data_IF_136411221053
#
_entry.id   IF_136411221053
#
_cell.length_a   1.000
_cell.length_b   1.000
_cell.length_c   1.000
_cell.angle_alpha   90.00
_cell.angle_beta   90.00
_cell.angle_gamma   90.00
#
_symmetry.space_group_name_H-M   'P 1'
#
loop_
_entity.id
_entity.type
_entity.pdbx_description
1 polymer ?
#
# COMPACT_ATOMS: atom_id res chain seq x y z
N UNK A 1 46.34 -29.22 -4.72
CA UNK A 1 44.93 -29.36 -5.21
C UNK A 1 43.70 -28.27 -3.96
N UNK A 2 43.28 -27.67 -5.08
CA UNK A 2 42.46 -26.97 -4.95
C UNK A 2 40.94 -26.61 -5.29
N UNK A 3 39.97 -27.31 -5.04
CA UNK A 3 38.51 -27.36 -5.26
C UNK A 3 37.97 -26.21 -5.95
N UNK A 4 38.16 -25.43 -6.90
CA UNK A 4 37.64 -24.51 -7.38
C UNK A 4 35.72 -24.34 -7.63
N UNK A 5 34.98 -23.97 -6.50
CA UNK A 5 33.46 -24.20 -6.11
C UNK A 5 33.06 -22.97 -7.32
N UNK A 6 32.88 -23.02 -8.54
CA UNK A 6 31.95 -22.69 -9.32
C UNK A 6 30.73 -22.19 -8.86
N UNK A 7 30.75 -20.42 -8.88
CA UNK A 7 29.17 -19.87 -8.53
C UNK A 7 28.01 -20.74 -9.39
N UNK A 8 27.40 -20.85 -8.74
CA UNK A 8 25.52 -21.12 -9.46
C UNK A 8 24.94 -20.29 -9.18
N UNK A 9 24.81 -18.81 -10.42
CA UNK A 9 23.95 -17.88 -9.95
C UNK A 9 23.53 -17.08 -10.80
N UNK A 10 23.81 -18.30 -12.75
CA UNK A 10 23.82 -17.68 -13.82
C UNK A 10 23.12 -18.59 -14.97
N UNK A 11 22.72 -19.40 -14.72
CA UNK A 11 21.75 -20.23 -15.37
C UNK A 11 20.50 -20.87 -15.60
N UNK A 12 19.29 -19.63 -15.32
CA UNK A 12 18.46 -19.79 -15.15
C UNK A 12 16.85 -18.44 -15.79
N UNK A 13 17.76 -17.68 -16.15
CA UNK A 13 16.55 -16.75 -17.33
C UNK A 13 16.65 -17.26 -18.60
N UNK A 14 15.34 -18.72 -18.51
CA UNK A 14 15.17 -18.73 -19.76
C UNK A 14 14.38 -18.22 -20.27
N UNK A 15 14.39 -17.93 -21.53
CA UNK A 15 13.48 -16.72 -22.42
C UNK A 15 11.71 -17.54 -22.21
N UNK A 16 10.93 -16.63 -21.63
CA UNK A 16 9.75 -16.96 -21.45
C UNK A 16 9.01 -16.76 -23.07
N UNK A 17 8.90 -18.06 -23.23
CA UNK A 17 8.39 -17.77 -24.61
C UNK A 17 6.84 -17.29 -24.71
N UNK A 18 6.03 -16.99 -25.33
CA UNK A 18 5.02 -16.61 -25.40
C UNK A 18 3.78 -16.94 -26.35
N UNK A 19 2.79 -17.83 -26.54
CA UNK A 19 2.21 -18.48 -27.58
C UNK A 19 1.02 -17.63 -28.35
N UNK A 20 0.64 -16.99 -29.08
CA UNK A 20 -0.22 -16.38 -29.67
C UNK A 20 -1.26 -17.29 -29.93
N UNK A 21 -2.47 -16.81 -28.91
CA UNK A 21 -4.00 -17.14 -28.69
C UNK A 21 -4.63 -16.25 -29.29
N UNK A 22 -6.36 -16.95 -29.55
CA UNK A 22 -7.27 -15.45 -29.52
C UNK A 22 -7.21 -15.08 -30.78
N UNK A 23 -6.73 -16.11 -32.07
CA UNK A 23 -6.60 -15.12 -33.67
C UNK A 23 -5.23 -14.35 -33.69
N UNK A 24 -4.35 -14.29 -32.53
CA UNK A 24 -3.09 -13.70 -32.18
C UNK A 24 -3.24 -12.20 -31.32
N UNK A 25 -4.81 -11.90 -30.92
CA UNK A 25 -4.72 -10.41 -30.12
C UNK A 25 -4.23 -10.79 -29.16
N UNK A 26 -4.00 -11.99 -28.18
CA UNK A 26 -3.28 -12.01 -27.25
C UNK A 26 -2.43 -12.98 -27.06
N UNK A 27 -1.34 -13.36 -25.82
CA UNK A 27 -0.15 -13.91 -25.90
C UNK A 27 -0.30 -14.28 -24.18
N UNK A 28 -0.19 -16.46 -24.54
CA UNK A 28 -0.06 -16.61 -23.41
C UNK A 28 1.49 -16.76 -23.02
N UNK A 29 1.90 -16.55 -21.90
CA UNK A 29 3.20 -16.83 -21.03
C UNK A 29 3.36 -17.91 -19.85
N UNK A 30 4.02 -18.78 -19.64
CA UNK A 30 3.56 -19.54 -18.69
C UNK A 30 5.29 -19.07 -18.00
N UNK A 31 5.11 -18.31 -16.75
CA UNK A 31 5.41 -17.51 -15.79
C UNK A 31 5.67 -18.70 -14.64
N UNK A 32 6.73 -19.42 -14.71
CA UNK A 32 6.85 -20.44 -13.40
C UNK A 32 5.91 -21.52 -13.15
N UNK A 33 5.12 -21.61 -14.00
CA UNK A 33 3.78 -22.42 -14.09
C UNK A 33 2.58 -21.77 -13.94
N UNK A 34 2.72 -19.93 -13.51
CA UNK A 34 1.76 -19.15 -13.75
C UNK A 34 1.09 -19.05 -15.23
N UNK A 35 0.19 -19.37 -16.14
CA UNK A 35 -0.32 -19.07 -17.11
C UNK A 35 -0.98 -17.58 -17.12
N UNK A 36 0.16 -16.45 -18.10
CA UNK A 36 -0.37 -15.07 -17.68
C UNK A 36 -0.81 -14.93 -19.53
N UNK A 37 -2.19 -14.58 -19.74
CA UNK A 37 -2.86 -13.98 -20.80
C UNK A 37 -3.02 -12.78 -20.83
N UNK A 38 -2.29 -12.39 -21.53
CA UNK A 38 -2.20 -10.88 -21.92
C UNK A 38 -2.28 -10.27 -23.21
N UNK A 39 -3.03 -9.31 -23.93
CA UNK A 39 -2.64 -8.56 -24.83
C UNK A 39 -1.45 -8.72 -25.77
N UNK A 40 -1.44 -9.04 -27.01
CA UNK A 40 -0.33 -9.28 -27.90
C UNK A 40 0.98 -7.97 -27.97
N UNK A 41 0.27 -6.75 -27.35
CA UNK A 41 0.91 -5.97 -27.39
C UNK A 41 1.92 -5.83 -26.02
N UNK A 42 1.61 -6.76 -24.67
CA UNK A 42 2.99 -7.22 -24.02
C UNK A 42 3.76 -7.78 -24.48
N UNK A 43 4.90 -7.51 -24.66
CA UNK A 43 5.77 -8.37 -25.50
C UNK A 43 7.02 -8.79 -24.02
N UNK A 44 8.05 -9.62 -24.58
CA UNK A 44 8.86 -9.40 -23.53
C UNK A 44 10.06 -8.88 -23.73
N UNK A 45 10.87 -8.68 -22.47
CA UNK A 45 11.20 -9.38 -21.22
C UNK A 45 10.33 -9.36 -20.48
N UNK A 46 9.80 -10.81 -20.58
CA UNK A 46 8.40 -11.15 -19.42
C UNK A 46 9.27 -11.25 -17.95
N UNK A 47 9.42 -10.42 -16.99
CA UNK A 47 9.67 -10.95 -15.82
C UNK A 47 9.21 -10.88 -14.28
N UNK A 48 9.53 -11.93 -13.39
CA UNK A 48 8.10 -11.79 -12.49
C UNK A 48 9.08 -10.88 -11.48
N UNK A 49 8.26 -9.81 -10.56
CA UNK A 49 8.94 -9.16 -10.06
C UNK A 49 8.02 -8.99 -8.21
N UNK A 50 6.90 -10.14 -8.04
CA UNK A 50 6.10 -9.36 -7.00
C UNK A 50 5.34 -10.84 -7.10
N UNK A 51 5.25 -11.24 -6.16
CA UNK A 51 4.01 -12.49 -5.61
C UNK A 51 3.34 -11.92 -3.87
N UNK A 52 2.32 -11.86 -4.21
CA UNK A 52 1.18 -11.03 -2.85
C UNK A 52 0.43 -12.42 -2.68
N UNK A 53 -0.63 -11.69 -1.85
CA UNK A 53 -1.60 -12.26 -1.20
C UNK A 53 -3.02 -12.73 -2.61
N UNK A 54 -3.24 -11.53 -3.17
CA UNK A 54 -3.60 -11.50 -4.19
C UNK A 54 -3.56 -11.23 -5.62
N UNK A 55 -1.81 -11.62 -6.28
CA UNK A 55 -1.50 -11.75 -7.67
C UNK A 55 -0.30 -11.95 -7.70
N UNK A 56 0.01 -11.92 -8.64
CA UNK A 56 1.34 -12.80 -9.63
C UNK A 56 1.74 -11.31 -10.51
N UNK A 57 2.77 -10.57 -10.13
CA UNK A 57 2.99 -9.42 -10.79
C UNK A 57 4.91 -9.83 -11.43
N UNK A 58 4.57 -9.36 -13.11
CA UNK A 58 5.24 -9.34 -13.96
C UNK A 58 5.44 -8.56 -14.61
N UNK A 59 7.09 -7.90 -14.77
CA UNK A 59 7.48 -6.59 -15.29
C UNK A 59 7.21 -7.39 -17.26
N UNK A 60 6.88 -6.21 -17.87
CA UNK A 60 6.77 -6.26 -19.36
C UNK A 60 6.75 -5.14 -20.13
N UNK A 61 7.06 -5.04 -21.46
CA UNK A 61 7.33 -4.38 -22.46
C UNK A 61 6.09 -3.90 -23.03
N UNK A 62 5.22 -2.36 -23.07
CA UNK A 62 4.32 -2.42 -23.95
C UNK A 62 5.34 -1.78 -25.52
N UNK A 63 4.79 -2.51 -26.56
CA UNK A 63 5.60 -2.26 -27.63
C UNK A 63 5.24 -1.17 -28.75
N UNK A 64 3.47 -0.84 -27.71
CA UNK A 64 3.03 0.63 -28.77
C UNK A 64 3.72 1.79 -28.40
N UNK A 65 3.93 1.94 -27.12
CA UNK A 65 4.47 3.20 -26.34
C UNK A 65 6.32 3.06 -25.90
N UNK A 66 6.61 1.83 -26.09
CA UNK A 66 7.96 1.48 -25.79
C UNK A 66 7.98 1.10 -24.54
N UNK A 67 7.40 1.48 -23.43
CA UNK A 67 7.69 1.76 -21.76
C UNK A 67 7.63 0.42 -21.03
N UNK A 68 8.41 0.02 -19.94
CA UNK A 68 8.13 -0.90 -19.15
C UNK A 68 6.89 -0.74 -18.34
N UNK A 69 6.78 -1.94 -18.18
CA UNK A 69 5.15 -1.36 -17.37
C UNK A 69 5.27 -2.61 -15.94
N UNK A 70 4.39 -3.01 -15.26
CA UNK A 70 4.05 -4.07 -14.21
C UNK A 70 2.86 -4.76 -14.45
N UNK A 71 2.38 -5.87 -14.88
CA UNK A 71 1.66 -6.69 -14.90
C UNK A 71 0.82 -7.42 -13.69
N UNK A 72 0.36 -7.09 -12.82
CA UNK A 72 -0.49 -7.71 -11.93
C UNK A 72 -1.85 -8.58 -12.14
N UNK A 73 -0.90 -9.74 -12.13
CA UNK A 73 -2.56 -10.71 -12.21
C UNK A 73 -2.96 -11.23 -10.55
N UNK A 74 -4.45 -11.04 -10.87
CA UNK A 74 -5.45 -11.85 -9.68
C UNK A 74 -6.41 -12.54 -10.28
N UNK A 75 -6.08 -13.40 -10.08
CA UNK A 75 -6.05 -15.21 -10.54
C UNK A 75 -7.69 -15.47 -9.31
N UNK A 76 -8.51 -15.76 -10.21
CA UNK A 76 -10.07 -16.22 -9.83
C UNK A 76 -10.13 -14.75 -8.73
N UNK A 77 -10.18 -13.74 -9.23
CA UNK A 77 -11.11 -12.18 -8.69
C UNK A 77 -12.64 -12.64 -8.48
N UNK A 78 -13.14 -13.15 -8.61
CA UNK A 78 -14.11 -13.24 -8.36
C UNK A 78 -15.24 -14.78 -7.58
N UNK A 79 -14.18 -15.36 -7.71
CA UNK A 79 -14.44 -16.72 -6.60
C UNK A 79 -14.88 -16.03 -4.90
N UNK A 80 -14.43 -15.14 -4.93
CA UNK A 80 -14.62 -14.54 -3.24
C UNK A 80 -15.19 -13.03 -3.31
N UNK A 81 -16.22 -12.73 -2.94
CA UNK A 81 -17.07 -11.46 -3.24
C UNK A 81 -16.01 -10.15 -2.32
N UNK A 82 -15.39 -10.88 -1.06
CA UNK A 82 -14.40 -9.53 -0.24
C UNK A 82 -13.55 -9.27 -1.35
N UNK A 83 -12.58 -10.13 -2.24
CA UNK A 83 -11.08 -10.22 -2.60
C UNK A 83 -12.20 -9.58 -4.26
N UNK A 84 -13.23 -9.85 -5.01
CA UNK A 84 -13.50 -9.10 -6.28
C UNK A 84 -14.21 -7.79 -5.55
N UNK A 85 -14.63 -7.24 -5.02
CA UNK A 85 -14.61 -5.69 -4.15
C UNK A 85 -13.11 -4.93 -3.70
N UNK A 86 -12.11 -5.91 -3.31
CA UNK A 86 -11.04 -5.08 -3.48
C UNK A 86 -10.66 -4.89 -4.53
N UNK A 87 -10.74 -5.99 -5.60
CA UNK A 87 -10.01 -5.44 -6.75
C UNK A 87 -11.03 -4.73 -7.61
N UNK A 88 -12.41 -4.58 -7.42
CA UNK A 88 -12.96 -3.42 -8.30
C UNK A 88 -12.66 -2.21 -7.42
N UNK A 89 -12.52 -2.08 -5.89
CA UNK A 89 -12.13 -0.70 -5.54
C UNK A 89 -10.47 -0.22 -5.80
N UNK A 90 -9.97 -0.96 -5.61
CA UNK A 90 -8.63 -0.82 -6.18
C UNK A 90 -8.42 -0.05 -7.52
N UNK A 91 -9.03 -0.45 -8.47
CA UNK A 91 -9.22 -0.29 -10.05
C UNK A 91 -10.04 1.14 -9.78
N UNK A 92 -11.21 1.55 -9.57
CA UNK A 92 -12.33 2.67 -9.43
C UNK A 92 -10.74 4.20 -8.92
N UNK A 93 -9.97 3.93 -7.48
CA UNK A 93 -9.62 4.53 -6.61
C UNK A 93 -8.78 5.10 -7.59
N UNK A 94 -7.62 4.33 -7.97
CA UNK A 94 -6.22 4.41 -9.09
C UNK A 94 -7.13 4.94 -10.37
N UNK A 95 -7.93 4.84 -10.53
CA UNK A 95 -8.49 5.63 -11.94
C UNK A 95 -9.70 7.20 -11.67
N UNK A 96 -9.14 7.57 -10.15
CA UNK A 96 -9.96 9.08 -9.64
C UNK A 96 -9.05 9.39 -9.18
N UNK A 97 -7.49 9.04 -8.83
CA UNK A 97 -6.33 9.63 -8.23
C UNK A 97 -5.12 10.03 -9.01
N UNK A 98 -4.93 11.11 -9.67
CA UNK A 98 -3.62 11.28 -10.54
C UNK A 98 -2.53 12.12 -9.32
N UNK A 99 -1.96 11.41 -8.99
CA UNK A 99 -0.94 12.48 -8.23
C UNK A 99 0.68 11.44 -8.71
N UNK A 100 1.35 12.34 -8.80
CA UNK A 100 2.86 11.77 -8.37
C UNK A 100 3.86 10.81 -7.62
N UNK A 101 3.13 10.92 -6.26
CA UNK A 101 3.19 10.02 -5.30
C UNK A 101 2.23 8.72 -5.06
N UNK A 102 1.10 8.45 -6.22
CA UNK A 102 0.10 7.59 -6.16
C UNK A 102 0.59 6.57 -7.55
N UNK A 103 0.42 5.50 -7.37
CA UNK A 103 0.83 4.07 -8.48
C UNK A 103 -0.60 4.20 -9.46
N UNK A 104 0.24 5.12 -10.91
CA UNK A 104 -0.87 5.09 -11.87
C UNK A 104 -1.36 3.57 -12.59
N UNK A 105 -2.40 3.51 -12.84
CA UNK A 105 -2.94 2.37 -13.90
C UNK A 105 -2.87 2.57 -15.33
N UNK A 106 -2.35 1.73 -16.07
CA UNK A 106 -1.82 2.24 -17.65
C UNK A 106 -2.96 1.35 -18.21
N UNK A 107 -3.56 0.29 -17.57
CA UNK A 107 -4.04 -0.16 -18.38
C UNK A 107 -5.09 -1.23 -17.90
N UNK A 108 -6.19 -2.05 -18.15
CA UNK A 108 -7.24 -3.22 -17.35
C UNK A 108 -7.20 -4.08 -19.19
N UNK A 109 -6.63 -5.32 -18.75
CA UNK A 109 -6.67 -6.49 -19.75
C UNK A 109 -8.26 -6.81 -20.12
N UNK A 110 -8.64 -6.20 -21.20
CA UNK A 110 -9.70 -7.48 -21.48
C UNK A 110 -9.72 -8.72 -21.46
N UNK A 111 -10.78 -9.44 -21.11
CA UNK A 111 -10.57 -10.63 -20.95
C UNK A 111 -10.61 -11.13 -22.52
N UNK A 112 -10.26 -12.28 -22.88
CA UNK A 112 -10.78 -12.42 -24.38
C UNK A 112 -12.24 -13.12 -24.86
N UNK A 113 -12.77 -13.50 -23.87
CA UNK A 113 -14.58 -13.45 -23.97
C UNK A 113 -14.88 -13.21 -22.21
N UNK A 114 -15.63 -12.53 -22.35
CA UNK A 114 -16.64 -12.13 -21.38
C UNK A 114 -16.87 -12.91 -20.46
N UNK A 115 -17.51 -14.36 -21.19
CA UNK A 115 -18.12 -15.51 -20.42
C UNK A 115 -16.92 -15.93 -19.72
N UNK A 116 -15.47 -16.09 -19.76
CA UNK A 116 -15.02 -16.64 -19.13
C UNK A 116 -14.12 -15.97 -18.62
N UNK A 117 -14.35 -14.40 -18.29
CA UNK A 117 -13.62 -13.43 -17.52
C UNK A 117 -13.58 -13.87 -15.84
N UNK A 118 -12.09 -14.77 -15.49
CA UNK A 118 -11.80 -15.53 -14.17
C UNK A 118 -10.89 -14.86 -13.51
N UNK A 119 -9.77 -14.22 -14.11
CA UNK A 119 -8.63 -13.59 -13.65
C UNK A 119 -9.08 -11.86 -14.78
N UNK A 120 -8.30 -11.48 -13.36
CA UNK A 120 -8.26 -10.06 -13.94
C UNK A 120 -6.40 -9.30 -13.97
N UNK A 121 -6.29 -8.55 -15.02
CA UNK A 121 -4.88 -8.50 -15.30
C UNK A 121 -4.81 -6.58 -15.24
N UNK A 122 -4.11 -6.01 -14.39
CA UNK A 122 -4.14 -4.87 -14.01
C UNK A 122 -2.70 -4.62 -14.32
N UNK A 123 -2.64 -3.55 -15.11
CA UNK A 123 -1.36 -2.49 -16.20
C UNK A 123 -1.16 -1.33 -15.20
N UNK A 124 0.28 -1.36 -14.43
CA UNK A 124 0.54 -0.37 -13.60
C UNK A 124 2.10 0.32 -14.59
N UNK A 125 2.27 1.33 -14.49
CA UNK A 125 3.78 1.71 -14.32
C UNK A 125 4.54 0.92 -13.62
N UNK A 126 5.38 0.57 -14.10
CA UNK A 126 6.72 -0.32 -13.61
C UNK A 126 7.40 0.78 -12.21
N UNK A 127 7.68 0.23 -11.56
CA UNK A 127 8.75 0.63 -10.04
C UNK A 127 9.62 -0.60 -10.10
N UNK A 128 11.00 -0.28 -9.61
CA UNK A 128 11.98 -1.20 -9.38
C UNK A 128 11.94 -2.08 -8.22
N UNK A 129 11.98 -1.64 -7.13
CA UNK A 129 11.25 -1.90 -5.85
C UNK A 129 10.13 -1.67 -4.90
N UNK A 130 10.25 -2.05 -3.59
CA UNK A 130 9.90 -1.27 -2.81
C UNK A 130 10.49 -0.89 -1.22
N UNK A 131 9.96 0.01 -0.66
CA UNK A 131 10.63 0.22 0.45
C UNK A 131 11.28 -0.66 1.51
N UNK A 132 10.46 -1.68 1.48
CA UNK A 132 10.84 -3.01 2.61
C UNK A 132 11.42 -3.87 1.91
N UNK A 133 12.39 -3.80 0.65
CA UNK A 133 13.31 -4.36 0.43
C UNK A 133 14.77 -3.25 0.22
N UNK A 134 14.12 -1.96 0.23
CA UNK A 134 15.88 -0.82 0.44
C UNK A 134 15.48 -0.79 2.12
N UNK A 135 15.26 -1.24 3.30
CA UNK A 135 14.99 -1.00 4.34
C UNK A 135 16.07 -2.25 4.89
N UNK A 136 15.84 -3.79 4.07
CA UNK A 136 16.37 -4.41 4.62
C UNK A 136 17.38 -4.77 4.04
N UNK A 137 17.95 -3.83 2.42
CA UNK A 137 18.94 -4.03 1.77
C UNK A 137 20.65 -3.32 2.67
N UNK A 138 21.94 -3.41 2.08
CA UNK A 138 22.88 -2.80 2.65
C UNK A 138 22.74 -1.94 2.31
N UNK A 139 22.36 -1.50 1.14
CA UNK A 139 22.12 -0.34 0.50
C UNK A 139 22.30 1.04 1.59
N UNK A 140 23.33 2.49 1.84
CA UNK A 140 23.48 3.14 2.84
C UNK A 140 21.87 3.52 3.00
N UNK A 141 20.95 3.97 3.53
CA UNK A 141 20.29 5.57 3.84
C UNK A 141 20.47 6.56 4.63
N UNK A 142 20.79 7.49 4.11
CA UNK A 142 20.86 9.06 4.78
C UNK A 142 19.43 9.34 5.29
N UNK A 143 20.33 10.37 5.82
CA UNK A 143 19.36 11.65 6.86
C UNK A 143 18.04 12.10 5.86
N UNK A 144 18.51 12.42 4.36
CA UNK A 144 18.29 13.20 2.95
C UNK A 144 17.25 12.24 2.41
N UNK A 145 18.06 10.75 2.19
CA UNK A 145 17.21 9.57 2.11
C UNK A 145 15.71 9.65 2.96
N UNK A 146 15.78 9.14 4.00
CA UNK A 146 14.66 9.79 5.00
C UNK A 146 13.64 10.92 4.63
N UNK A 147 14.11 11.51 4.78
CA UNK A 147 13.53 13.30 4.81
C UNK A 147 12.74 13.18 3.31
N UNK A 148 13.28 12.70 2.06
CA UNK A 148 12.71 12.85 1.14
C UNK A 148 11.54 11.53 1.03
N UNK A 149 11.68 10.21 1.74
CA UNK A 149 10.42 9.24 1.90
C UNK A 149 9.63 9.95 2.30
N UNK A 150 9.79 10.33 3.44
CA UNK A 150 8.82 11.12 4.60
C UNK A 150 8.28 11.99 3.60
N UNK A 151 8.42 12.99 2.99
CA UNK A 151 7.89 14.26 1.94
C UNK A 151 6.98 13.48 1.24
N UNK A 152 7.81 12.29 0.31
CA UNK A 152 6.66 11.99 -0.51
C UNK A 152 5.58 10.91 -0.03
N UNK A 153 5.68 10.29 1.18
CA UNK A 153 4.81 9.64 1.38
C UNK A 153 3.47 10.39 2.29
N UNK A 154 4.15 11.58 2.91
CA UNK A 154 3.08 13.00 3.41
C UNK A 154 2.23 13.62 2.22
N UNK A 155 2.83 13.95 1.26
CA UNK A 155 2.39 14.81 0.05
C UNK A 155 1.21 13.77 -1.06
N UNK A 156 1.88 12.53 -0.71
CA UNK A 156 0.93 11.53 -1.33
C UNK A 156 -0.51 10.97 -0.39
N UNK A 157 -0.17 11.19 0.67
CA UNK A 157 -1.33 11.20 1.73
C UNK A 157 -2.02 12.50 2.00
N UNK A 158 -1.63 13.64 1.55
CA UNK A 158 -2.60 14.89 1.36
C UNK A 158 -3.59 15.16 0.45
N UNK A 159 -2.72 14.37 -0.54
CA UNK A 159 -3.79 14.39 -2.11
C UNK A 159 -4.99 12.78 -1.06
N UNK A 160 -4.45 11.96 -0.93
CA UNK A 160 -5.79 10.79 -0.93
C UNK A 160 -6.53 11.30 -0.19
N UNK A 161 -6.07 12.18 1.09
CA UNK A 161 -7.14 12.41 2.70
C UNK A 161 -7.75 13.62 1.99
N UNK A 162 -7.21 14.41 1.04
CA UNK A 162 -8.05 15.15 0.33
C UNK A 162 -9.14 14.93 -0.57
N UNK A 163 -8.95 13.46 -1.25
CA UNK A 163 -10.29 12.80 -1.67
C UNK A 163 -11.31 12.39 -1.13
N UNK A 164 -11.30 12.76 0.60
CA UNK A 164 -11.70 11.65 1.63
C UNK A 164 -11.85 10.35 1.54
N UNK A 165 -10.93 9.55 1.26
CA UNK A 165 -9.91 8.89 1.12
C UNK A 165 -8.78 7.94 2.58
N UNK A 166 -9.44 7.23 2.80
CA UNK A 166 -8.20 6.49 3.84
C UNK A 166 -7.19 5.63 3.82
N UNK A 167 -6.30 5.47 3.47
CA UNK A 167 -5.57 4.37 2.85
C UNK A 167 -5.64 3.15 4.03
N UNK A 168 -5.24 3.17 4.93
CA UNK A 168 -5.89 1.59 5.83
C UNK A 168 -4.41 0.46 6.18
N UNK A 169 -3.93 0.19 5.22
CA UNK A 169 -2.59 -0.61 4.38
C UNK A 169 -1.58 -0.29 4.57
N UNK A 170 -1.04 0.88 5.23
CA UNK A 170 0.39 2.12 4.68
C UNK A 170 1.23 0.98 5.47
N UNK A 171 2.12 0.43 5.14
CA UNK A 171 3.08 -0.06 5.22
C UNK A 171 4.46 -0.24 4.33
N UNK A 172 5.89 -0.56 4.57
CA UNK A 172 7.10 -0.15 3.44
C UNK A 172 6.55 -1.03 1.87
N UNK A 173 6.30 -2.49 2.25
CA UNK A 173 5.70 -3.29 0.82
C UNK A 173 4.53 -2.57 -0.21
N UNK A 174 4.07 -1.72 0.37
CA UNK A 174 3.34 -0.82 0.00
C UNK A 174 3.44 0.27 -0.37
N UNK A 175 4.97 0.95 -0.13
CA UNK A 175 5.32 2.27 -0.86
C UNK A 175 6.84 1.90 -2.13
N UNK A 176 6.33 1.93 -3.36
CA UNK A 176 6.81 1.61 -4.35
C UNK A 176 8.50 2.60 -4.61
N UNK A 177 9.12 2.15 -4.88
CA UNK A 177 10.75 3.24 -5.28
C UNK A 177 11.21 2.83 -6.95
N UNK A 178 11.21 3.79 -7.20
CA UNK A 178 12.60 3.50 -8.67
C UNK A 178 13.87 4.45 -8.02
N UNK A 179 14.94 3.86 -9.04
CA UNK A 179 16.34 4.71 -9.04
C UNK A 179 16.40 5.85 -8.75
N UNK A 180 15.56 6.65 -9.08
CA UNK A 180 15.63 8.21 -8.60
C UNK A 180 15.01 8.54 -6.98
N UNK A 181 14.81 7.64 -6.55
CA UNK A 181 13.97 7.31 -4.90
C UNK A 181 12.74 8.39 -5.53
N UNK A 182 12.24 8.34 -6.74
CA UNK A 182 10.70 8.63 -6.58
C UNK A 182 10.14 7.50 -5.79
N UNK A 183 8.98 7.88 -5.07
CA UNK A 183 7.80 7.31 -4.26
C UNK A 183 6.25 7.05 -4.67
N UNK A 184 6.25 6.04 -4.76
CA UNK A 184 4.60 5.86 -4.90
C UNK A 184 3.84 4.92 -4.13
N UNK A 185 2.53 5.31 -3.34
CA UNK A 185 1.89 4.44 -2.36
C UNK A 185 0.90 3.82 -3.39
N UNK A 186 1.11 2.96 -3.24
CA UNK A 186 0.40 1.33 -4.14
C UNK A 186 -0.74 0.48 -2.76
N UNK A 187 -1.43 -0.41 -3.65
CA UNK A 187 -2.28 -1.16 -2.69
C UNK A 187 -3.53 -0.47 -2.16
N UNK A 188 -4.58 -0.08 -2.49
CA UNK A 188 -5.64 0.49 -2.47
C UNK A 188 -6.83 -0.51 -2.30
N UNK A 189 -6.81 -1.91 -1.52
CA UNK A 189 -7.62 -2.46 -2.08
C UNK A 189 -8.47 -2.82 -0.29
N UNK A 190 -8.08 -2.16 0.79
CA UNK A 190 -8.04 -1.90 1.94
C UNK A 190 -8.81 -0.53 2.02
N UNK A 191 -8.65 0.61 1.13
CA UNK A 191 -8.97 1.99 1.27
C UNK A 191 -10.85 2.35 1.70
N UNK A 192 -10.89 3.25 2.30
CA UNK A 192 -12.65 3.48 2.27
C UNK A 192 -12.72 5.22 2.66
N UNK A 193 -13.98 5.68 2.63
CA UNK A 193 -14.24 6.71 3.37
C UNK A 193 -14.23 6.88 4.87
N UNK A 194 -13.81 8.07 5.10
CA UNK A 194 -14.39 8.61 6.87
C UNK A 194 -15.90 8.34 7.33
N UNK A 195 -16.69 7.71 6.76
CA UNK A 195 -18.28 7.92 7.07
C UNK A 195 -18.75 5.92 7.08
N UNK A 196 -17.79 5.40 6.52
CA UNK A 196 -17.98 4.26 6.65
C UNK A 196 -18.01 3.23 7.97
N UNK A 197 -19.14 2.34 8.76
CA UNK A 197 -19.07 1.86 9.51
C UNK A 197 -19.19 0.38 10.00
N UNK A 198 -18.37 0.13 8.35
CA UNK A 198 -18.57 -1.49 8.13
C UNK A 198 -17.52 -2.38 9.18
N UNK A 199 -18.30 -3.27 9.59
CA UNK A 199 -17.47 -4.02 10.44
C UNK A 199 -16.22 -4.03 9.97
N UNK A 200 -15.35 -4.18 10.50
CA UNK A 200 -13.53 -4.78 9.91
C UNK A 200 -13.49 -6.69 10.17
N UNK A 201 -13.64 -6.77 8.81
CA UNK A 201 -13.72 -8.48 8.65
C UNK A 201 -11.65 -8.59 9.01
N UNK A 202 -11.69 -9.44 10.42
CA UNK A 202 -10.51 -9.34 10.87
C UNK A 202 -10.03 -11.07 9.98
N UNK A 203 -9.02 -10.25 9.02
CA UNK A 203 -8.18 -11.53 7.91
C UNK A 203 -6.42 -11.09 8.60
N UNK A 204 -5.80 -11.87 8.08
CA UNK A 204 -4.29 -12.02 8.64
C UNK A 204 -3.54 -11.54 7.92
N UNK A 205 -3.25 -10.14 8.25
CA UNK A 205 -2.46 -8.88 7.66
C UNK A 205 -1.41 -8.83 8.46
N UNK A 206 -0.40 -8.23 8.07
CA UNK A 206 0.59 -7.56 9.17
C UNK A 206 0.30 -6.40 10.06
N UNK A 207 0.28 -6.48 11.33
CA UNK A 207 -0.44 -5.58 11.88
C UNK A 207 0.66 -4.24 12.71
N UNK A 208 1.84 -4.56 12.82
CA UNK A 208 3.00 -3.89 12.62
C UNK A 208 2.76 -2.18 12.34
N UNK A 209 1.94 -1.87 11.59
CA UNK A 209 1.53 -0.20 11.20
C UNK A 209 0.05 0.14 11.79
N UNK A 210 -0.54 -0.78 12.37
CA UNK A 210 -2.41 -0.31 12.65
C UNK A 210 -1.62 0.55 13.95
N UNK A 211 -2.82 1.13 13.63
CA UNK A 211 -2.85 2.43 15.33
C UNK A 211 -3.84 1.85 16.16
N UNK A 212 -3.52 2.26 17.10
CA UNK A 212 -4.11 1.65 18.60
C UNK A 212 -5.82 1.37 18.44
N UNK A 213 -6.56 2.81 18.25
CA UNK A 213 -7.40 2.94 17.51
C UNK A 213 -8.22 1.33 16.51
N UNK A 214 -7.88 1.18 15.73
CA UNK A 214 -7.96 0.13 14.90
C UNK A 214 -7.90 -1.56 15.47
N UNK A 215 -7.17 -1.43 16.26
CA UNK A 215 -6.85 -2.65 16.99
C UNK A 215 -7.96 -2.69 18.21
N UNK A 216 -8.20 -1.64 18.78
CA UNK A 216 -9.60 -1.74 19.39
C UNK A 216 -10.65 -1.36 19.12
N UNK A 217 -11.23 -2.02 18.09
CA UNK A 217 -12.31 -1.83 17.16
C UNK A 217 -13.04 -0.54 17.40
N UNK A 218 -12.28 0.66 17.71
CA UNK A 218 -13.18 2.04 17.41
C UNK A 218 -13.75 1.52 16.16
N UNK A 219 -15.35 2.01 15.88
CA UNK A 219 -16.29 2.55 15.35
C UNK A 219 -15.62 4.01 14.03
N UNK A 220 -15.13 4.30 14.88
CA UNK A 220 -15.13 6.01 14.30
C UNK A 220 -13.18 6.09 13.91
N UNK A 221 -13.03 5.98 13.05
CA UNK A 221 -11.44 6.24 12.44
C UNK A 221 -11.29 7.41 11.32
N UNK A 222 -10.35 8.06 10.79
CA UNK A 222 -10.32 9.25 10.72
C UNK A 222 -8.85 9.15 10.05
N UNK A 223 -8.44 10.20 9.17
CA UNK A 223 -7.22 10.00 8.54
C UNK A 223 -6.22 9.85 9.35
N UNK A 224 -6.26 10.31 11.53
CA UNK A 224 -5.34 9.86 12.01
C UNK A 224 -4.86 8.20 11.64
N UNK A 225 -5.14 7.50 11.36
CA UNK A 225 -4.91 6.08 11.11
C UNK A 225 -3.22 5.60 10.37
N UNK A 226 -3.95 6.89 9.47
CA UNK A 226 -2.45 6.47 8.15
C UNK A 226 -1.54 7.24 8.71
N UNK A 227 -1.47 8.28 9.59
CA UNK A 227 -0.17 9.02 10.25
C UNK A 227 0.27 8.40 11.25
N UNK A 228 -0.55 7.53 11.86
CA UNK A 228 0.17 6.54 12.98
C UNK A 228 1.11 5.34 11.74
N UNK A 229 0.58 4.66 10.97
CA UNK A 229 1.14 4.05 10.19
C UNK A 229 2.54 4.82 9.53
N UNK A 230 2.44 6.06 8.90
CA UNK A 230 4.03 6.77 8.84
C UNK A 230 4.80 6.96 10.01
N UNK A 231 4.34 7.37 10.32
CA UNK A 231 5.44 7.37 12.63
C UNK A 231 5.95 5.83 12.24
N UNK A 232 4.98 4.71 12.05
CA UNK A 232 5.75 3.14 12.41
C UNK A 232 7.09 3.18 11.11
N UNK A 233 6.30 3.77 9.56
CA UNK A 233 7.26 3.21 8.78
C UNK A 233 8.41 4.01 8.69
N UNK A 234 8.02 5.72 9.24
CA UNK A 234 9.05 6.76 9.69
C UNK A 234 10.15 6.36 10.88
N UNK A 235 10.07 5.96 11.98
CA UNK A 235 11.14 5.07 12.57
C UNK A 235 11.56 4.02 11.97
N UNK A 236 11.04 2.64 11.18
CA UNK A 236 11.71 1.59 10.47
C UNK A 236 12.86 2.34 9.52
N UNK A 237 12.62 3.13 8.82
CA UNK A 237 13.40 3.49 7.72
C UNK A 237 14.76 4.39 8.08
N UNK A 238 14.28 5.00 9.19
CA UNK A 238 15.94 5.39 10.34
C UNK A 238 16.44 4.28 11.44
N UNK A 239 15.99 3.74 11.49
CA UNK A 239 16.33 2.00 12.14
C UNK A 239 16.85 1.13 11.74
N UNK A 240 15.93 0.86 10.35
CA UNK A 240 16.39 -0.68 10.05
C UNK A 240 15.70 -1.30 10.16
N UNK A 241 14.72 -0.96 11.70
CA UNK A 241 14.45 -2.29 12.06
C UNK A 241 12.58 -1.71 12.57
N UNK A 242 11.16 -2.73 12.03
CA UNK A 242 10.26 -2.91 12.57
C UNK A 242 10.03 -2.44 13.86
N UNK A 243 9.17 -0.98 13.96
CA UNK A 243 9.04 -0.21 15.54
C UNK A 243 8.35 -1.51 16.72
N UNK A 244 7.18 -1.87 15.84
CA UNK A 244 6.30 -2.64 16.79
C UNK A 244 5.68 -4.17 16.06
N UNK A 245 6.49 -4.84 16.23
CA UNK A 245 6.92 -6.53 15.49
C UNK A 245 6.20 -7.24 16.54
N UNK A 246 4.15 -6.61 16.58
CA UNK A 246 3.38 -7.98 17.47
C UNK A 246 3.33 -8.86 16.61
N UNK A 247 3.32 -9.90 17.64
CA UNK A 247 3.08 -11.17 17.26
C UNK A 247 1.37 -11.44 17.46
N UNK A 248 0.66 -10.86 18.02
CA UNK A 248 -0.65 -10.90 18.17
C UNK A 248 -1.74 -9.36 18.47
N UNK A 249 -2.93 -9.00 18.62
CA UNK A 249 -3.34 -8.40 19.25
C UNK A 249 -3.31 -7.46 20.21
N UNK A 250 -2.55 -8.47 21.50
CA UNK A 250 -2.02 -8.28 22.53
C UNK A 250 -0.97 -7.55 22.91
N UNK A 251 0.11 -8.47 22.42
CA UNK A 251 1.05 -8.04 22.11
C UNK A 251 1.64 -6.65 21.60
N UNK A 252 0.92 -6.58 20.52
CA UNK A 252 0.89 -5.48 19.47
C UNK A 252 0.60 -4.09 20.50
N UNK A 253 -0.61 -4.11 21.16
CA UNK A 253 -1.01 -3.28 22.31
C UNK A 253 0.27 -3.03 23.52
N UNK A 254 0.88 -4.03 23.75
CA UNK A 254 2.16 -4.22 24.63
C UNK A 254 3.04 -3.50 24.00
N UNK A 255 3.86 -3.50 23.17
CA UNK A 255 5.09 -3.01 22.55
C UNK A 255 4.63 -1.51 22.28
N UNK A 256 3.11 -1.24 21.81
CA UNK A 256 2.71 0.24 21.51
C UNK A 256 2.78 1.02 23.17
N UNK A 257 2.54 0.59 23.68
CA UNK A 257 2.17 1.38 25.38
C UNK A 257 3.65 0.70 25.99
N UNK A 258 4.63 0.49 26.25
CA UNK A 258 5.73 0.40 25.99
C UNK A 258 6.83 1.55 26.17
N UNK A 259 6.37 1.78 24.89
CA UNK A 259 7.26 3.06 24.15
C UNK A 259 6.34 4.23 24.81
N UNK A 260 5.41 4.74 23.85
CA UNK A 260 4.40 5.76 24.12
C UNK A 260 3.67 5.72 26.02
N UNK A 261 4.15 4.82 26.12
CA UNK A 261 3.51 5.13 27.68
C UNK A 261 1.92 4.69 27.80
N UNK A 262 1.31 3.93 28.85
CA UNK A 262 0.05 3.74 28.91
C UNK A 262 -0.93 4.74 28.69
N UNK A 263 -2.40 5.10 27.91
CA UNK A 263 -2.85 6.16 27.70
C UNK A 263 -3.78 6.49 29.35
N UNK A 264 -3.07 7.53 29.72
CA UNK A 264 -4.47 8.39 30.73
C UNK A 264 -5.61 8.26 30.88
N UNK A 265 -6.77 8.28 31.95
CA UNK A 265 -8.13 8.36 31.63
C UNK A 265 -8.87 9.20 30.86
N UNK A 266 -8.13 10.44 30.82
CA UNK A 266 -8.45 11.92 29.45
C UNK A 266 -8.34 10.79 27.81
N UNK A 267 -7.21 10.55 27.52
CA UNK A 267 -6.84 10.24 26.41
C UNK A 267 -7.49 8.36 26.11
N UNK A 268 -8.90 8.12 26.53
CA UNK A 268 -9.48 7.18 26.19
C UNK A 268 -10.54 7.66 25.99
N UNK A 269 -11.50 8.68 25.93
CA UNK A 269 -12.41 9.40 25.18
C UNK A 269 -12.85 9.22 24.44
N UNK A 270 -12.29 9.38 23.20
CA UNK A 270 -12.09 8.92 21.72
C UNK A 270 -12.61 7.30 22.02
N UNK A 271 -12.77 6.27 22.98
CA UNK A 271 -12.89 5.12 22.85
C UNK A 271 -14.61 5.04 23.14
N UNK A 272 -15.46 4.71 22.43
CA UNK A 272 -17.03 4.63 22.37
C UNK A 272 -17.43 3.58 23.10
N UNK A 273 -16.49 2.26 23.02
CA UNK A 273 -16.64 0.98 23.38
C UNK A 273 -16.25 0.92 25.14
N UNK A 274 -17.21 0.83 25.95
CA UNK A 274 -16.43 0.71 27.54
C UNK A 274 -15.88 -0.93 27.70
N UNK A 275 -15.74 -1.77 26.54
CA UNK A 275 -15.19 -2.87 26.83
C UNK A 275 -13.97 -2.47 26.54
N UNK A 276 -13.48 -2.04 25.07
CA UNK A 276 -12.29 -1.59 24.83
C UNK A 276 -11.84 -0.73 26.03
N UNK A 277 -12.24 0.36 26.27
CA UNK A 277 -11.82 1.50 27.73
C UNK A 277 -11.20 0.51 28.86
N UNK A 278 -12.56 -0.62 29.23
CA UNK A 278 -11.55 -1.58 30.16
C UNK A 278 -10.64 -2.53 29.68
N UNK A 279 -10.50 -2.94 28.58
CA UNK A 279 -9.41 -3.60 28.69
C UNK A 279 -7.99 -2.83 28.35
N UNK A 280 -8.23 -1.73 27.92
CA UNK A 280 -7.25 -0.89 27.61
C UNK A 280 -6.46 -0.50 29.41
N UNK A 281 -7.16 -0.45 30.49
CA UNK A 281 -7.19 0.20 31.96
C UNK A 281 -6.65 -1.28 32.08
N UNK A 282 -6.93 -2.67 31.66
CA UNK A 282 -6.22 -3.33 32.46
C UNK A 282 -4.55 -4.07 32.02
N UNK A 283 -3.95 -3.67 30.66
CA UNK A 283 -3.02 -3.70 30.03
C UNK A 283 -2.10 -2.97 31.41
N UNK A 284 -0.82 -3.99 31.71
CA UNK A 284 0.23 -3.28 32.30
C UNK A 284 0.65 -1.79 32.36
N UNK A 285 0.67 -0.73 33.01
CA UNK A 285 0.79 0.60 32.80
C UNK A 285 2.60 0.62 32.69
N UNK A 286 2.95 1.14 31.86
CA UNK A 286 4.42 1.66 31.41
C UNK A 286 4.31 3.25 31.28
N UNK A 287 5.53 3.74 31.76
CA UNK A 287 5.80 5.34 31.90
C UNK A 287 6.37 5.54 30.35
N UNK A 288 6.18 6.68 29.47
CA UNK A 288 6.30 6.92 28.20
C UNK A 288 8.24 6.77 28.19
N UNK A 289 8.97 6.30 27.58
CA UNK A 289 10.20 6.55 27.20
C UNK A 289 10.16 7.70 26.24
N UNK A 290 11.59 8.07 26.30
CA UNK A 290 12.25 9.56 25.82
C UNK A 290 12.47 8.71 24.55
N UNK A 291 12.38 9.64 23.80
CA UNK A 291 12.64 9.02 22.18
C UNK A 291 13.56 9.52 21.84
N UNK A 292 14.45 10.33 22.52
CA UNK A 292 16.00 10.46 22.37
C UNK A 292 16.84 9.52 22.98
N UNK A 293 16.57 8.59 23.96
CA UNK A 293 17.34 7.94 24.50
C UNK A 293 17.26 5.98 23.58
N UNK A 294 15.67 6.10 23.22
CA UNK A 294 15.32 4.83 22.43
C UNK A 294 15.93 5.17 20.69
N UNK A 295 16.20 6.24 20.47
CA UNK A 295 16.72 6.09 18.99
C UNK A 295 17.72 7.25 19.03
N UNK A 296 18.99 7.32 20.11
CA UNK A 296 19.80 7.53 19.70
C UNK A 296 20.65 8.33 18.77
N UNK A 297 20.36 8.03 17.03
CA UNK A 297 21.01 8.03 15.87
C UNK A 297 20.41 9.26 15.71
N UNK A 298 19.28 9.32 15.57
CA UNK A 298 17.74 10.16 15.27
C UNK A 298 17.84 11.61 15.25
N UNK A 299 18.10 12.39 14.75
CA UNK A 299 18.09 13.83 14.97
C UNK A 299 17.08 14.50 15.69
N UNK A 300 17.05 15.74 16.18
CA UNK A 300 15.80 15.98 17.12
C UNK A 300 14.87 16.13 16.42
N UNK A 301 14.61 17.06 15.48
CA UNK A 301 13.69 17.31 14.38
C UNK A 301 12.66 15.81 14.45
N UNK A 302 13.55 14.82 13.60
CA UNK A 302 13.01 13.56 13.80
C UNK A 302 12.68 13.08 14.19
N UNK A 303 12.55 13.21 15.76
CA UNK A 303 12.43 12.79 17.11
C UNK A 303 10.90 13.50 17.26
N UNK A 304 11.11 14.67 17.25
CA UNK A 304 10.40 15.61 17.43
C UNK A 304 8.84 15.64 16.65
N UNK A 305 9.05 15.11 14.92
CA UNK A 305 7.89 14.86 14.07
C UNK A 305 7.01 12.83 14.79
N UNK A 306 8.29 12.51 14.92
CA UNK A 306 7.80 11.21 15.21
C UNK A 306 6.86 10.39 16.75
N UNK A 307 7.38 11.98 17.68
CA UNK A 307 6.73 12.03 19.00
C UNK A 307 5.09 12.15 18.50
N UNK A 308 5.13 13.40 17.41
CA UNK A 308 4.05 13.83 17.30
C UNK A 308 3.23 13.25 16.18
N UNK A 309 3.35 12.09 15.54
CA UNK A 309 3.16 10.96 14.85
C UNK A 309 2.63 9.98 15.61
N UNK A 310 3.36 9.34 16.49
CA UNK A 310 2.81 8.26 17.20
C UNK A 310 2.48 8.78 18.63
N UNK A 311 0.89 9.00 18.43
CA UNK A 311 0.23 10.06 20.04
C UNK A 311 -0.77 8.67 19.86
N UNK A 312 -1.28 8.28 21.01
CA UNK A 312 -2.05 7.36 21.30
C UNK A 312 -3.43 7.55 20.96
N UNK A 313 -4.18 8.91 21.18
CA UNK A 313 -4.90 9.52 21.34
C UNK A 313 -5.41 10.19 19.77
N UNK A 314 -6.29 9.62 18.83
CA UNK A 314 -5.99 10.20 17.30
C UNK A 314 -6.80 11.26 17.07
N UNK A 315 -7.14 12.22 18.01
CA UNK A 315 -7.32 13.63 18.23
C UNK A 315 -6.15 14.18 18.51
N UNK A 316 -5.35 14.14 19.23
CA UNK A 316 -4.48 14.53 19.15
C UNK A 316 -3.08 14.31 17.83
N UNK A 317 -2.84 13.64 17.48
CA UNK A 317 -2.15 13.29 16.41
C UNK A 317 -1.82 13.90 15.56
N UNK A 318 -0.66 14.79 15.21
CA UNK A 318 -0.38 15.37 14.32
C UNK A 318 -1.21 15.13 12.49
N UNK A 319 -1.80 16.64 11.85
CA UNK A 319 -2.34 15.91 10.51
C UNK A 319 -1.32 15.98 9.72
N UNK A 320 -1.39 15.59 8.34
CA UNK A 320 -0.66 15.35 7.24
C UNK A 320 -0.36 16.99 6.76
N UNK A 321 -1.24 17.79 6.86
CA UNK A 321 -0.69 19.01 6.33
C UNK A 321 0.24 19.96 7.32
N UNK A 322 -0.27 19.52 8.82
CA UNK A 322 0.88 19.59 10.02
C UNK A 322 1.88 19.08 9.89
N UNK A 323 2.35 17.82 9.26
CA UNK A 323 3.37 16.91 9.62
C UNK A 323 4.04 17.49 8.21
N UNK A 324 3.99 18.25 7.12
CA UNK A 324 4.35 19.17 5.87
C UNK A 324 5.08 20.36 6.58
N UNK A 325 4.38 20.93 7.11
CA UNK A 325 4.73 22.30 8.01
C UNK A 325 5.80 21.97 8.34
N UNK A 326 6.58 20.46 9.29
CA UNK A 326 7.28 20.05 10.30
C UNK A 326 8.74 21.08 10.48
N UNK A 327 9.32 21.13 11.12
CA UNK A 327 10.85 21.67 10.74
C UNK A 327 11.60 20.27 9.56
N UNK A 328 11.51 19.18 10.27
CA UNK A 328 12.28 18.18 10.00
C UNK A 328 12.13 17.96 8.25
N UNK A 329 10.91 18.82 7.38
CA UNK A 329 10.73 18.55 6.02
C UNK A 329 10.75 20.27 5.48
N UNK A 330 11.07 21.06 6.00
CA UNK A 330 11.43 22.26 5.94
C UNK A 330 11.96 22.62 4.15
N UNK A 331 12.94 21.99 4.15
CA UNK A 331 13.84 21.81 3.07
C UNK A 331 13.53 21.78 1.97
N UNK A 332 12.24 20.80 1.90
CA UNK A 332 11.34 20.07 1.20
C UNK A 332 10.00 20.66 0.85
N UNK A 333 9.25 21.43 1.67
CA UNK A 333 7.99 21.92 1.67
C UNK A 333 7.89 22.81 0.95
N UNK A 334 6.86 22.99 0.11
CA UNK A 334 6.53 23.57 -1.32
C UNK A 334 4.87 23.59 -1.03
N UNK A 335 3.94 24.31 -0.79
CA UNK A 335 2.40 24.39 -1.16
C UNK A 335 2.25 24.60 -2.34
N UNK A 336 3.08 25.15 -3.34
CA UNK A 336 2.35 24.82 -4.75
C UNK A 336 2.86 23.54 -5.80
N UNK A 337 3.52 22.57 -4.83
CA UNK A 337 3.69 21.75 -5.28
C UNK A 337 3.02 19.98 -4.68
N UNK A 338 2.19 21.05 -3.30
CA UNK A 338 1.69 20.01 -2.77
C UNK A 338 0.14 19.80 -2.72
N UNK A 339 -0.15 19.01 -4.56
CA UNK A 339 -1.60 19.68 -4.82
C UNK A 339 -2.80 18.79 -3.87
N UNK A 340 -3.73 19.48 -3.75
CA UNK A 340 -4.66 18.37 -2.97
C UNK A 340 -6.19 18.12 -4.16
N UNK A 341 -6.54 16.35 -4.19
CA UNK A 341 -7.80 15.76 -5.04
C UNK A 341 -8.70 17.29 -5.13
N UNK A 342 -9.46 17.71 -5.83
CA UNK A 342 -10.36 18.88 -6.43
C UNK A 342 -11.72 17.83 -6.07
N UNK A 343 -11.80 16.79 -6.25
CA UNK A 343 -13.35 16.24 -6.29
C UNK A 343 -13.24 14.89 -5.38
N UNK A 344 -13.70 14.98 -4.33
CA UNK A 344 -14.14 13.73 -3.63
C UNK A 344 -14.41 12.10 -4.22
N UNK A 345 -13.75 11.23 -3.83
CA UNK A 345 -13.96 9.71 -4.29
C UNK A 345 -15.53 9.23 -3.55
N UNK A 346 -16.08 8.67 -4.64
CA UNK A 346 -17.53 8.40 -4.54
C UNK A 346 -17.46 6.64 -4.33
N UNK A 347 -17.85 5.90 -3.60
CA UNK A 347 -17.98 4.37 -2.85
C UNK A 347 -19.10 4.13 -2.94
N UNK A 348 -20.25 4.93 -4.42
CA UNK A 348 -21.89 4.21 -4.37
C UNK A 348 -21.93 3.08 -4.94
N UNK A 349 -20.70 2.53 -6.01
CA UNK A 349 -20.41 1.48 -6.64
C UNK A 349 -20.64 0.33 -5.47
N UNK A 350 -19.98 0.80 -4.04
CA UNK A 350 -20.02 -0.62 -2.99
C UNK A 350 -21.45 -0.84 -2.19
N UNK A 351 -22.28 -1.41 -2.79
CA UNK A 351 -23.58 -2.19 -2.44
C UNK A 351 -23.20 -3.63 -1.34
N UNK A 352 -23.32 -3.49 0.07
CA UNK A 352 -23.39 -4.88 0.99
C UNK A 352 -23.50 -5.98 -0.05
N UNK A 353 -25.12 -5.54 -0.97
CA UNK A 353 -25.93 -6.60 -1.87
C UNK A 353 -25.46 -6.74 -2.91
N UNK A 354 -24.53 -6.02 -3.31
CA UNK A 354 -24.11 -6.47 -4.94
C UNK A 354 -23.62 -7.76 -4.80
N UNK A 355 -24.01 -8.31 -5.64
CA UNK A 355 -23.10 -9.83 -6.02
C UNK A 355 -21.99 -9.66 -7.15
N UNK A 356 -21.15 -11.16 -6.68
CA UNK A 356 -20.05 -11.34 -7.79
C UNK A 356 -20.12 -10.99 -8.98
N UNK A 357 -21.36 -11.69 -10.06
CA UNK A 357 -21.38 -10.89 -11.63
C UNK A 357 -22.08 -9.51 -11.50
N UNK A 358 -22.51 -8.83 -10.60
CA UNK A 358 -22.22 -7.28 -10.71
C UNK A 358 -20.98 -6.75 -10.86
N UNK A 359 -20.24 -7.07 -9.48
CA UNK A 359 -18.82 -6.67 -9.56
C UNK A 359 -18.31 -6.46 -10.48
N UNK A 360 -18.27 -8.09 -11.03
CA UNK A 360 -17.59 -8.90 -12.55
C UNK A 360 -18.09 -7.76 -13.83
N UNK A 361 -19.14 -7.60 -13.68
CA UNK A 361 -19.85 -6.28 -14.51
C UNK A 361 -18.89 -5.09 -14.88
N UNK A 362 -18.96 -4.50 -13.51
CA UNK A 362 -18.10 -3.54 -13.24
C UNK A 362 -16.65 -2.99 -13.78
N UNK A 363 -15.96 -4.16 -13.41
CA UNK A 363 -14.93 -4.49 -13.32
C UNK A 363 -14.35 -4.52 -14.98
N UNK A 364 -15.26 -5.17 -16.03
CA UNK A 364 -15.15 -5.47 -17.25
C UNK A 364 -15.28 -3.82 -17.95
N UNK A 365 -16.64 -3.26 -17.43
CA UNK A 365 -16.83 -2.23 -18.15
C UNK A 365 -15.39 -1.19 -18.10
N UNK A 366 -14.73 -0.90 -16.67
CA UNK A 366 -13.55 -0.40 -16.53
C UNK A 366 -12.95 -0.75 -17.85
N UNK A 367 -12.44 -2.21 -17.78
CA UNK A 367 -11.47 -2.58 -18.90
C UNK A 367 -12.02 -2.21 -20.35
N UNK A 368 -13.62 -2.08 -20.82
CA UNK A 368 -13.69 -1.49 -22.12
C UNK A 368 -13.22 0.20 -22.05
N UNK A 369 -12.90 0.93 -21.04
CA UNK A 369 -12.88 2.41 -21.12
C UNK A 369 -11.29 2.61 -21.56
N UNK A 370 -10.74 1.73 -21.07
CA UNK A 370 -9.29 1.64 -21.78
C UNK A 370 -9.27 0.88 -23.21
N UNK A 371 -10.28 -0.14 -23.52
CA UNK A 371 -9.84 -1.12 -24.48
C UNK A 371 -11.18 -1.03 -25.34
N UNK A 372 -11.74 0.08 -26.06
CA UNK A 372 -12.90 0.33 -26.34
C UNK A 372 -13.08 -0.60 -27.49
N UNK A 373 -12.22 -0.96 -28.66
CA UNK A 373 -12.42 -2.28 -29.79
C UNK A 373 -12.74 -3.47 -28.85
N UNK A 374 -13.62 -4.30 -29.55
CA UNK A 374 -13.89 -5.31 -29.36
C UNK A 374 -13.55 -6.59 -29.53
N UNK A 375 -13.38 -7.38 -28.66
CA UNK A 375 -12.73 -8.62 -28.57
C UNK A 375 -13.84 -9.29 -29.42
N UNK A 376 -13.72 -9.21 -30.69
CA UNK A 376 -14.35 -10.39 -31.54
C UNK A 376 -14.44 -11.89 -31.50
#
# INVERSE_FOLDING_TARGET
>A
MATESKSATDSDEKNIKGVLVHGGRYIQYNVYGNMFEVSNKYVPPIRPIGRGAYGFVCAAVDSETHEEIAIKKIGKAFDNKVDAKRTLREIKLLRHLEHENVVIIKDIIRPPKKENFVDVYIVYELMDTDLHQIIRSDQPLTDDHCQYFLYQILRGLKYIHSANVLHRDLKPSNLLLNANCDLKIADFGLARTTSETDFMTEYVVTRWYRAPELLLNSSDYTSAIDVWSVGCIFAEIMTREPLFPGKDYVHQLKLVTELIGSPDGTSLEFLRSENARKYVKELPKFPRQKFSVRFPSMNSTAIDLLEKMLVFDPEKRITVEEALCHPFLSTLHDLNDEPVCSNHFSFDFESPSSTEEEIKELVWLESVKFNPNPTI
#
